data_IF_417550577989
#
_entry.id   IF_417550577989
#
_cell.length_a   1.000
_cell.length_b   1.000
_cell.length_c   1.000
_cell.angle_alpha   90.00
_cell.angle_beta   90.00
_cell.angle_gamma   90.00
#
_symmetry.space_group_name_H-M   'P 1'
#
loop_
_entity.id
_entity.type
_entity.pdbx_description
1 polymer ?
#
# COMPACT_ATOMS: atom_id res chain seq x y z
N UNK A 1 -13.88 23.16 0.36
CA UNK A 1 -13.73 21.76 0.39
C UNK A 1 -12.78 21.16 1.05
N UNK A 2 -13.07 19.72 1.35
CA UNK A 2 -12.01 19.25 2.20
C UNK A 2 -11.13 18.55 0.88
N UNK A 3 -9.79 18.21 1.61
CA UNK A 3 -8.83 17.74 0.26
C UNK A 3 -9.45 16.71 0.31
N UNK A 4 -9.25 15.57 -0.72
CA UNK A 4 -9.64 13.90 -0.54
C UNK A 4 -9.04 13.66 -0.02
N UNK A 5 -9.08 12.43 0.71
CA UNK A 5 -7.72 11.64 1.48
C UNK A 5 -6.51 10.83 0.62
N UNK A 6 -7.71 10.04 -0.34
CA UNK A 6 -6.59 9.37 -1.15
C UNK A 6 -6.14 10.20 -2.37
N UNK A 7 -5.35 10.01 -3.30
CA UNK A 7 -5.16 10.96 -4.58
C UNK A 7 -6.01 10.27 -5.18
N UNK A 8 -6.29 10.90 -6.17
CA UNK A 8 -6.91 10.87 -7.70
C UNK A 8 -7.13 9.78 -8.47
N UNK A 9 -7.87 8.65 -8.17
CA UNK A 9 -8.22 7.63 -9.50
C UNK A 9 -9.32 6.95 -10.06
N UNK A 10 -9.13 6.11 -10.54
CA UNK A 10 -10.38 6.00 -11.51
C UNK A 10 -10.14 5.88 -13.06
N UNK A 11 -11.56 5.87 -13.50
CA UNK A 11 -11.76 6.01 -15.22
C UNK A 11 -11.66 7.40 -15.38
N UNK A 12 -12.24 8.31 -14.76
CA UNK A 12 -11.60 9.61 -14.94
C UNK A 12 -10.70 10.51 -15.34
N UNK A 13 -9.53 9.58 -13.89
CA UNK A 13 -7.95 9.71 -14.32
C UNK A 13 -7.43 9.43 -15.19
N UNK A 14 -8.04 8.63 -15.99
CA UNK A 14 -7.67 7.66 -16.97
C UNK A 14 -6.47 6.35 -15.95
N UNK A 15 -6.91 6.02 -15.34
CA UNK A 15 -6.53 4.96 -14.60
C UNK A 15 -6.49 3.66 -15.62
N UNK A 16 -5.67 2.81 -15.89
CA UNK A 16 -5.91 1.11 -16.12
C UNK A 16 -6.55 0.62 -15.14
N UNK A 17 -7.16 -0.65 -15.99
CA UNK A 17 -7.69 -0.87 -14.56
C UNK A 17 -7.29 -2.96 -15.18
N UNK A 18 -7.38 -3.87 -13.70
CA UNK A 18 -6.56 -4.73 -14.08
C UNK A 18 -8.13 -6.02 -14.22
N UNK A 19 -8.35 -7.27 -14.82
CA UNK A 19 -9.22 -7.66 -15.53
C UNK A 19 -9.90 -8.35 -13.68
N UNK A 20 -11.57 -8.99 -13.99
CA UNK A 20 -12.05 -9.08 -13.44
C UNK A 20 -11.72 -10.56 -13.07
N UNK A 21 -10.77 -10.87 -11.86
CA UNK A 21 -10.02 -12.34 -11.80
C UNK A 21 -9.87 -12.60 -10.83
N UNK A 22 -10.26 -13.20 -9.68
CA UNK A 22 -9.70 -13.47 -8.36
C UNK A 22 -7.87 -13.25 -8.39
N UNK A 23 -7.33 -14.40 -8.90
CA UNK A 23 -6.34 -13.89 -8.68
C UNK A 23 -5.65 -13.15 -9.99
N UNK A 24 -6.31 -12.43 -10.36
CA UNK A 24 -5.86 -11.32 -11.77
C UNK A 24 -4.50 -10.71 -11.10
N UNK A 25 -3.87 -10.68 -12.21
CA UNK A 25 -2.18 -9.67 -12.40
C UNK A 25 -2.79 -8.57 -13.98
N UNK A 26 -1.58 -7.22 -13.26
CA UNK A 26 -1.83 -6.42 -14.46
C UNK A 26 -0.69 -7.44 -15.80
N UNK A 27 -0.97 -6.51 -17.26
CA UNK A 27 0.11 -6.71 -18.02
C UNK A 27 1.35 -6.35 -17.05
N UNK A 28 2.82 -6.57 -17.74
CA UNK A 28 4.10 -6.21 -17.50
C UNK A 28 3.94 -4.59 -17.80
N UNK A 29 3.94 -3.68 -16.76
CA UNK A 29 4.36 -2.36 -17.44
C UNK A 29 5.74 -1.95 -16.87
N UNK A 30 5.92 -1.15 -17.94
CA UNK A 30 7.68 -0.52 -18.13
C UNK A 30 6.91 0.63 -17.73
N UNK A 31 8.31 1.65 -17.06
CA UNK A 31 7.70 2.67 -15.84
C UNK A 31 9.19 3.75 -16.78
N UNK A 32 7.75 5.18 -17.33
CA UNK A 32 8.63 6.15 -17.86
C UNK A 32 9.83 6.40 -17.50
N UNK A 33 10.03 6.79 -15.78
CA UNK A 33 11.17 6.59 -14.85
C UNK A 33 11.07 5.40 -13.94
N UNK A 34 12.41 5.10 -13.84
CA UNK A 34 13.20 4.19 -12.97
C UNK A 34 12.81 4.76 -11.29
N UNK A 35 12.43 3.86 -10.53
CA UNK A 35 12.16 3.52 -9.09
C UNK A 35 12.78 3.05 -8.63
N UNK A 36 13.63 3.81 -7.19
CA UNK A 36 14.58 3.07 -6.90
C UNK A 36 13.88 2.57 -5.63
N UNK A 37 14.08 1.54 -5.06
CA UNK A 37 13.77 0.95 -4.28
C UNK A 37 14.66 -0.08 -3.42
N UNK A 38 15.49 0.41 -2.31
CA UNK A 38 16.58 -0.39 -1.30
C UNK A 38 17.72 -0.47 -2.07
N UNK A 39 18.29 0.63 -3.02
CA UNK A 39 19.44 0.94 -3.71
C UNK A 39 19.01 0.21 -5.29
N UNK A 40 18.00 -0.52 -5.88
CA UNK A 40 18.12 -1.40 -6.51
C UNK A 40 16.96 -0.29 -7.68
N UNK A 41 17.07 -0.24 -8.98
CA UNK A 41 16.38 0.63 -9.58
C UNK A 41 15.76 -0.55 -10.64
N UNK A 42 14.49 -0.26 -10.58
CA UNK A 42 13.29 -0.89 -11.26
C UNK A 42 12.77 -0.27 -12.20
N UNK A 43 12.68 -0.86 -13.77
CA UNK A 43 12.21 -0.57 -14.78
C UNK A 43 10.48 -1.13 -14.60
N UNK A 44 10.39 -1.87 -14.19
CA UNK A 44 8.85 -2.60 -14.65
C UNK A 44 8.50 -2.75 -13.35
N UNK A 45 7.04 -2.82 -12.83
CA UNK A 45 6.26 -3.53 -12.25
C UNK A 45 5.01 -4.60 -12.39
N UNK A 46 4.22 -4.78 -11.51
CA UNK A 46 3.11 -5.18 -11.76
C UNK A 46 2.26 -5.08 -10.55
N UNK A 47 0.83 -5.04 -11.26
CA UNK A 47 -0.22 -4.34 -9.81
C UNK A 47 -1.16 -6.14 -10.20
N UNK A 48 -0.98 -6.33 -8.85
CA UNK A 48 -1.60 -7.95 -8.38
C UNK A 48 -2.92 -7.56 -7.55
N UNK A 49 -4.44 -8.63 -8.05
CA UNK A 49 -5.65 -8.22 -7.73
C UNK A 49 -5.25 -8.37 -5.73
N UNK A 50 -4.49 -9.42 -5.09
CA UNK A 50 -4.24 -9.58 -4.02
C UNK A 50 -3.70 -8.27 -3.44
N UNK A 51 -3.50 -6.89 -3.81
CA UNK A 51 -3.08 -6.08 -2.69
C UNK A 51 -1.81 -6.25 -2.88
N UNK A 52 -0.93 -6.46 -4.03
CA UNK A 52 0.40 -6.35 -4.08
C UNK A 52 1.02 -5.68 -5.43
N UNK A 53 2.05 -4.43 -5.05
CA UNK A 53 2.91 -4.12 -6.45
C UNK A 53 4.41 -4.58 -6.29
N UNK A 54 4.57 -5.66 -7.34
CA UNK A 54 5.68 -6.09 -7.59
C UNK A 54 6.99 -5.44 -8.11
N UNK A 55 8.35 -6.00 -8.17
CA UNK A 55 9.11 -5.18 -9.30
C UNK A 55 9.59 -6.47 -9.93
N UNK A 56 9.84 -6.28 -11.39
CA UNK A 56 10.12 -7.70 -12.53
C UNK A 56 9.36 -9.38 -12.01
N UNK A 57 8.53 -9.31 -11.09
CA UNK A 57 8.41 -10.33 -10.77
C UNK A 57 6.70 -10.56 -10.73
N UNK A 58 6.19 -11.62 -11.32
CA UNK A 58 4.82 -11.66 -10.73
C UNK A 58 4.60 -12.27 -9.66
N UNK A 59 3.54 -12.10 -8.88
CA UNK A 59 2.59 -12.89 -7.44
C UNK A 59 1.67 -13.32 -8.21
N UNK A 60 1.69 -14.81 -7.88
CA UNK A 60 0.24 -15.21 -7.91
C UNK A 60 -0.18 -15.93 -6.52
N UNK A 61 0.34 -15.71 -5.18
CA UNK A 61 0.33 -16.24 -3.72
C UNK A 61 -1.08 -14.98 -3.58
N UNK A 62 -2.24 -15.59 -3.01
CA UNK A 62 -3.50 -15.11 -2.52
C UNK A 62 -3.26 -14.91 -0.99
N UNK A 63 -3.00 -16.11 -0.07
CA UNK A 63 -2.10 -16.44 1.25
C UNK A 63 -1.16 -15.51 1.21
N UNK A 64 -1.12 -14.45 2.24
CA UNK A 64 0.54 -13.62 2.65
C UNK A 64 1.52 -14.14 3.39
N UNK A 65 2.48 -14.45 2.92
CA UNK A 65 3.28 -15.16 3.43
C UNK A 65 4.70 -14.03 4.60
N UNK A 66 4.88 -14.54 5.40
CA UNK A 66 6.02 -13.54 6.24
C UNK A 66 6.65 -12.60 5.50
N UNK A 67 7.40 -11.65 6.26
CA UNK A 67 8.58 -10.70 6.10
C UNK A 67 9.81 -11.36 6.29
N UNK A 68 10.99 -11.37 6.21
CA UNK A 68 11.52 -11.57 4.93
C UNK A 68 10.60 -12.57 3.81
N UNK A 69 10.56 -12.50 2.75
CA UNK A 69 10.17 -13.12 1.87
C UNK A 69 11.17 -14.35 1.41
N UNK A 70 10.65 -15.65 1.99
CA UNK A 70 11.95 -15.91 1.05
C UNK A 70 12.29 -16.52 -0.16
N UNK A 71 11.49 -16.62 -1.25
CA UNK A 71 11.79 -16.15 -2.66
C UNK A 71 12.25 -14.78 -3.03
N UNK A 72 12.51 -14.28 -2.15
CA UNK A 72 13.38 -13.06 -2.11
C UNK A 72 12.94 -12.11 -3.36
N UNK A 73 11.48 -11.86 -3.87
CA UNK A 73 10.84 -11.13 -4.51
C UNK A 73 10.89 -9.87 -3.83
N UNK A 74 11.10 -8.68 -4.82
CA UNK A 74 11.32 -7.48 -4.09
C UNK A 74 9.55 -7.02 -4.54
N UNK A 75 8.84 -6.50 -3.56
CA UNK A 75 7.33 -5.92 -3.40
C UNK A 75 6.92 -4.58 -2.58
N UNK A 76 6.04 -4.24 -2.59
CA UNK A 76 4.86 -3.48 -1.86
C UNK A 76 3.84 -4.08 -1.67
N UNK A 77 3.88 -4.20 -0.47
CA UNK A 77 1.97 -4.65 -0.02
C UNK A 77 1.41 -4.02 0.40
N UNK A 78 0.48 -2.78 0.01
CA UNK A 78 -0.56 -1.75 0.63
C UNK A 78 -1.36 -2.77 1.51
N UNK A 79 -1.71 -3.96 0.77
CA UNK A 79 -2.56 -4.69 1.98
C UNK A 79 -3.04 -5.94 1.29
N UNK A 80 -1.80 -7.05 1.10
CA UNK A 80 -2.00 -8.81 0.83
C UNK A 80 -2.75 -9.02 1.47
N UNK A 81 -3.56 -9.47 0.76
CA UNK A 81 -5.02 -10.60 1.37
C UNK A 81 -6.00 -11.27 0.12
N UNK A 82 -6.11 -12.45 0.14
CA UNK A 82 -7.00 -13.07 -0.85
C UNK A 82 -8.22 -12.32 -1.70
N UNK A 83 -7.95 -10.94 -2.18
CA UNK A 83 -8.54 -10.57 -2.97
C UNK A 83 -9.66 -10.82 -3.88
N UNK A 84 -10.97 -10.58 -3.79
CA UNK A 84 -11.50 -11.63 -4.93
C UNK A 84 -12.49 -10.17 -5.72
N UNK A 85 -11.73 -9.66 -6.90
CA UNK A 85 -12.48 -8.28 -7.61
C UNK A 85 -14.00 -8.80 -8.10
N UNK A 86 -13.79 -10.16 -8.67
CA UNK A 86 -15.31 -10.92 -9.46
C UNK A 86 -16.43 -10.72 -8.33
N UNK A 87 -16.15 -10.57 -7.30
CA UNK A 87 -17.29 -10.52 -6.10
C UNK A 87 -17.68 -9.40 -6.03
N UNK A 88 -16.74 -8.09 -6.00
CA UNK A 88 -16.79 -6.76 -5.90
C UNK A 88 -15.34 -5.85 -5.47
N UNK A 89 -15.61 -4.70 -5.85
CA UNK A 89 -14.68 -3.68 -6.19
C UNK A 89 -13.63 -3.85 -7.36
N UNK A 90 -12.51 -2.83 -7.57
CA UNK A 90 -12.13 -2.44 -8.45
C UNK A 90 -10.97 -2.11 -8.34
N UNK A 91 -9.33 -2.04 -8.90
CA UNK A 91 -8.24 -2.37 -9.18
C UNK A 91 -7.84 -1.16 -10.13
N UNK A 92 -7.38 0.05 -9.72
CA UNK A 92 -6.88 0.95 -10.60
C UNK A 92 -5.77 1.04 -10.36
N UNK A 93 -4.74 1.53 -11.22
CA UNK A 93 -3.67 1.57 -11.63
C UNK A 93 -2.97 2.79 -13.22
N UNK A 94 -2.09 3.57 -12.46
CA UNK A 94 -1.03 4.16 -13.31
C UNK A 94 -0.13 4.88 -12.85
N UNK A 95 0.68 5.09 -14.11
CA UNK A 95 1.99 6.46 -13.98
C UNK A 95 1.29 7.89 -14.25
N UNK A 96 2.11 8.89 -13.82
CA UNK A 96 1.69 9.69 -13.88
C UNK A 96 2.86 10.86 -13.65
N UNK A 97 2.48 12.16 -14.63
CA UNK A 97 3.35 13.12 -14.47
C UNK A 97 2.61 14.23 -14.34
N UNK A 98 1.68 14.31 -14.19
CA UNK A 98 0.33 15.29 -14.21
C UNK A 98 1.27 16.21 -13.10
N UNK A 99 1.19 18.35 -13.09
CA UNK A 99 2.00 18.93 -12.47
C UNK A 99 1.08 19.14 -11.21
N UNK A 100 -0.21 18.88 -11.04
CA UNK A 100 -1.36 18.97 -10.07
C UNK A 100 -0.66 18.24 -9.08
N UNK A 101 -0.93 16.93 -9.07
CA UNK A 101 -0.44 15.53 -8.23
C UNK A 101 0.36 15.50 -7.95
N UNK A 102 1.50 15.61 -8.99
CA UNK A 102 3.22 16.34 -8.29
C UNK A 102 3.27 17.02 -7.37
N UNK A 103 2.80 18.48 -7.69
CA UNK A 103 3.08 19.53 -6.61
C UNK A 103 2.02 18.86 -5.49
N UNK A 104 1.07 18.16 -5.31
CA UNK A 104 0.58 18.41 -4.18
C UNK A 104 1.02 17.02 -3.28
N UNK A 105 2.05 15.98 -4.03
CA UNK A 105 2.85 14.96 -3.42
C UNK A 105 4.02 15.24 -3.33
N UNK A 106 4.14 16.69 -3.65
CA UNK A 106 5.66 16.98 -3.16
C UNK A 106 5.18 17.99 -2.09
N UNK A 107 4.39 18.53 -1.88
CA UNK A 107 3.56 19.26 -0.75
C UNK A 107 3.57 18.15 0.73
N UNK A 108 3.04 17.28 0.20
CA UNK A 108 2.74 16.45 1.29
C UNK A 108 4.03 15.66 1.87
N UNK A 109 5.08 15.22 1.35
CA UNK A 109 6.42 14.58 1.67
C UNK A 109 6.90 15.81 2.04
N UNK A 110 7.58 17.31 1.56
CA UNK A 110 8.14 18.14 1.86
C UNK A 110 7.46 18.69 3.54
N UNK A 111 6.20 18.46 3.84
CA UNK A 111 5.35 18.66 5.19
C UNK A 111 5.99 17.32 6.08
N UNK A 112 5.94 15.95 5.83
CA UNK A 112 6.10 14.94 6.82
C UNK A 112 7.66 14.85 6.49
N UNK A 113 8.87 15.35 6.05
CA UNK A 113 10.12 14.92 5.91
C UNK A 113 10.39 16.58 5.61
N UNK A 114 10.64 17.90 6.30
CA UNK A 114 11.31 18.71 5.98
C UNK A 114 12.75 19.26 6.11
N UNK A 115 12.99 18.08 6.69
CA UNK A 115 14.92 17.65 6.26
C UNK A 115 15.33 17.25 5.34
N UNK A 116 14.40 16.69 4.01
CA UNK A 116 14.83 15.92 2.95
C UNK A 116 14.46 16.60 1.49
N UNK A 117 15.41 17.59 0.88
CA UNK A 117 14.82 18.30 -0.07
C UNK A 117 14.27 17.06 -0.78
N UNK A 118 13.50 17.62 -1.63
CA UNK A 118 12.40 16.85 -2.51
C UNK A 118 11.13 17.76 -3.61
N UNK A 119 11.24 16.66 -4.53
CA UNK A 119 10.23 17.30 -5.39
C UNK A 119 10.08 16.35 -6.68
N UNK A 120 8.31 15.96 -6.44
CA UNK A 120 8.20 14.91 -7.67
C UNK A 120 8.29 14.92 -8.83
N UNK A 121 8.70 14.66 -8.91
CA UNK A 121 8.87 14.31 -11.26
C UNK A 121 7.89 13.26 -11.74
N UNK A 122 7.68 11.83 -11.03
CA UNK A 122 6.88 11.19 -11.22
C UNK A 122 6.11 10.14 -10.55
N UNK A 123 5.16 9.89 -10.48
CA UNK A 123 4.09 9.17 -9.23
C UNK A 123 3.25 7.63 -10.22
N UNK A 124 3.66 6.60 -9.17
CA UNK A 124 2.15 5.67 -9.60
C UNK A 124 1.58 5.42 -8.44
N UNK A 125 -0.03 5.76 -9.23
CA UNK A 125 -1.14 5.05 -8.51
C UNK A 125 -1.62 4.18 -8.38
N UNK A 126 -1.82 3.08 -7.11
CA UNK A 126 -2.65 2.09 -7.22
C UNK A 126 -3.44 2.06 -6.34
N UNK A 127 -5.18 1.81 -6.94
CA UNK A 127 -6.01 1.89 -5.64
C UNK A 127 -7.00 0.40 -5.77
N UNK A 128 -7.12 -0.09 -4.84
CA UNK A 128 -8.05 -1.13 -4.77
C UNK A 128 -9.13 -0.75 -4.06
N UNK A 129 -10.05 -0.23 -4.31
CA UNK A 129 -11.49 0.31 -4.53
C UNK A 129 -12.57 -0.69 -4.40
N UNK A 130 -12.71 -0.78 -3.31
CA UNK A 130 -13.78 -1.35 -2.67
C UNK A 130 -14.14 -2.80 -3.25
N UNK A 131 -12.67 -3.99 -2.64
CA UNK A 131 -12.68 -4.98 -3.18
C UNK A 131 -12.91 -5.71 -2.11
N UNK A 132 -13.76 -7.13 -2.42
CA UNK A 132 -14.42 -7.92 -1.44
C UNK A 132 -13.17 -9.11 -1.45
N UNK A 133 -13.75 -10.20 -0.51
CA UNK A 133 -12.50 -10.95 0.10
C UNK A 133 -12.70 -12.32 -0.71
N UNK A 134 -12.06 -13.39 -0.88
CA UNK A 134 -12.21 -14.77 -1.90
C UNK A 134 -13.46 -15.20 -0.55
N UNK A 135 -14.40 -15.71 -0.92
CA UNK A 135 -15.45 -16.35 -0.56
C UNK A 135 -16.40 -15.94 0.30
N UNK A 136 -16.20 -14.50 -0.06
CA UNK A 136 -17.70 -13.63 0.52
C UNK A 136 -18.72 -13.80 0.59
N UNK A 137 -19.61 -13.81 1.46
CA UNK A 137 -21.21 -13.73 1.40
C UNK A 137 -21.76 -12.55 1.41
N UNK A 138 -20.71 -11.71 1.95
CA UNK A 138 -21.60 -10.29 2.30
C UNK A 138 -21.02 -9.05 1.71
N UNK A 139 -21.44 -7.77 1.81
CA UNK A 139 -21.57 -6.73 1.73
C UNK A 139 -19.59 -5.90 1.87
N UNK A 140 -18.99 -6.32 2.45
CA UNK A 140 -17.95 -6.05 3.51
C UNK A 140 -16.98 -5.48 2.46
N UNK A 141 -16.46 -4.66 2.08
CA UNK A 141 -15.28 -3.85 1.20
C UNK A 141 -13.97 -2.96 1.71
N UNK A 142 -13.34 -3.17 1.18
CA UNK A 142 -11.77 -2.54 1.69
C UNK A 142 -11.38 -1.66 -0.03
N UNK A 143 -10.61 -0.47 0.97
CA UNK A 143 -10.65 0.78 0.13
C UNK A 143 -9.23 0.73 0.65
N UNK A 144 -8.31 1.35 -0.41
CA UNK A 144 -6.64 1.11 0.06
C UNK A 144 -5.98 1.66 -1.74
N UNK A 145 -4.99 2.18 -1.02
CA UNK A 145 -4.15 2.68 -1.92
C UNK A 145 -2.75 2.81 -1.48
N UNK A 146 -1.99 2.66 -2.82
CA UNK A 146 -0.44 2.89 -3.32
C UNK A 146 -0.18 3.71 -4.04
N UNK A 147 1.04 4.69 -3.60
CA UNK A 147 2.17 5.29 -4.27
C UNK A 147 3.46 5.33 -4.06
N UNK A 148 3.84 5.08 -5.57
CA UNK A 148 4.94 5.09 -5.51
C UNK A 148 5.69 6.61 -6.09
N UNK A 149 6.43 7.45 -5.85
CA UNK A 149 7.22 8.23 -6.40
C UNK A 149 8.73 8.83 -5.92
N UNK A 150 9.06 9.64 -7.04
CA UNK A 150 10.34 9.92 -7.09
C UNK A 150 10.78 11.11 -7.65
N UNK A 151 11.80 11.67 -6.98
CA UNK A 151 12.63 12.51 -8.10
C UNK A 151 13.74 12.35 -8.75
N UNK A 152 13.99 10.75 -8.97
CA UNK A 152 15.21 9.68 -9.33
C UNK A 152 16.57 9.99 -8.41
N UNK A 153 16.66 10.46 -7.41
CA UNK A 153 16.99 10.78 -6.02
C UNK A 153 16.51 10.03 -4.89
N UNK A 154 15.94 10.47 -4.25
CA UNK A 154 14.48 9.87 -3.75
C UNK A 154 13.69 8.97 -3.88
N UNK A 155 13.04 8.19 -3.06
CA UNK A 155 11.96 7.91 -3.84
C UNK A 155 11.47 7.25 -2.30
N UNK A 156 9.98 7.75 -2.39
CA UNK A 156 8.71 7.66 -1.42
C UNK A 156 7.96 6.83 -1.97
N UNK A 157 7.09 5.67 -0.51
CA UNK A 157 6.32 4.95 -0.92
C UNK A 157 5.17 5.71 0.08
N UNK A 158 4.04 5.85 -0.47
CA UNK A 158 2.82 6.21 0.47
C UNK A 158 1.89 5.52 0.70
N UNK A 159 1.16 4.76 1.31
CA UNK A 159 -0.05 3.78 1.44
C UNK A 159 -1.08 5.03 2.60
N UNK A 160 -2.05 4.24 1.63
CA UNK A 160 -3.26 5.11 2.53
C UNK A 160 -4.58 3.64 3.03
N UNK A 161 -5.33 3.86 3.88
CA UNK A 161 -6.23 3.35 3.81
C UNK A 161 -7.40 4.08 4.57
N UNK A 162 -8.72 3.47 3.58
CA UNK A 162 -9.87 4.40 3.47
C UNK A 162 -10.63 3.50 4.35
N UNK A 163 -10.94 2.62 3.99
CA UNK A 163 -12.04 1.54 4.70
C UNK A 163 -11.44 0.44 4.41
N UNK A 164 -11.37 -0.44 5.67
CA UNK A 164 -10.63 -1.93 5.97
C UNK A 164 -12.03 -2.35 7.01
N UNK A 165 -12.73 -3.51 5.88
CA UNK A 165 -13.66 -4.08 7.01
C UNK A 165 -13.17 -5.71 7.23
N UNK A 166 -12.28 -6.26 6.07
CA UNK A 166 -12.36 -7.82 6.13
C UNK A 166 -10.41 -7.62 6.28
N UNK A 167 -10.18 -8.72 6.93
CA UNK A 167 -8.43 -9.29 6.79
C UNK A 167 -8.66 -10.50 6.18
N UNK A 168 -8.91 -11.51 5.77
CA UNK A 168 -8.67 -12.33 5.45
C UNK A 168 -9.91 -13.39 4.65
N UNK A 169 -9.69 -13.94 3.58
CA UNK A 169 -10.68 -14.66 2.58
C UNK A 169 -10.40 -16.32 3.37
N UNK A 170 -11.73 -16.59 2.06
CA UNK A 170 -11.79 -17.84 2.81
C UNK A 170 -11.19 -19.04 2.72
N UNK A 171 -9.98 -18.99 1.48
CA UNK A 171 -8.91 -20.00 1.29
C UNK A 171 -7.68 -19.87 2.23
N UNK A 172 -7.74 -18.35 2.83
CA UNK A 172 -7.07 -18.55 3.99
C UNK A 172 -6.85 -18.61 5.52
N UNK A 173 -8.02 -19.48 5.41
CA UNK A 173 -8.92 -20.01 6.84
C UNK A 173 -9.83 -18.74 7.40
N UNK A 174 -10.09 -17.60 6.60
CA UNK A 174 -10.94 -16.86 7.04
C UNK A 174 -12.27 -17.02 7.17
N UNK A 175 -13.52 -16.78 8.23
CA UNK A 175 -14.98 -16.97 8.06
C UNK A 175 -15.30 -15.89 6.63
N UNK A 176 -16.66 -16.84 6.01
CA UNK A 176 -17.02 -16.24 4.78
C UNK A 176 -18.03 -15.09 4.99
N UNK A 177 -18.64 -15.25 6.40
CA UNK A 177 -19.37 -14.03 6.38
C UNK A 177 -18.91 -12.24 7.15
N UNK A 178 -17.42 -12.90 8.45
CA UNK A 178 -17.28 -12.04 9.06
C UNK A 178 -15.62 -11.40 7.73
N UNK A 179 -15.08 -12.05 6.99
CA UNK A 179 -14.15 -11.95 6.07
C UNK A 179 -12.32 -11.46 7.20
N UNK A 180 -12.84 -12.25 8.52
CA UNK A 180 -11.96 -12.44 9.77
C UNK A 180 -11.02 -13.70 10.24
N UNK A 181 -10.26 -14.04 10.73
CA UNK A 181 -9.92 -15.30 11.19
C UNK A 181 -8.44 -15.67 10.26
N UNK A 182 -7.94 -16.88 10.03
CA UNK A 182 -7.17 -17.57 9.78
C UNK A 182 -5.58 -17.01 9.61
N UNK A 183 -5.27 -16.52 8.44
CA UNK A 183 -3.88 -15.86 8.09
C UNK A 183 -4.59 -14.24 7.97
N UNK A 184 -4.36 -13.73 8.31
CA UNK A 184 -4.49 -11.85 8.16
C UNK A 184 -4.09 -11.21 7.17
N UNK A 185 -4.12 -10.20 6.12
CA UNK A 185 -3.99 -9.35 5.75
C UNK A 185 -2.11 -9.00 6.09
N UNK A 186 -1.11 -8.61 4.67
CA UNK A 186 0.08 -8.14 5.41
C UNK A 186 0.50 -7.22 4.85
N UNK A 187 0.92 -5.72 5.47
CA UNK A 187 0.62 -4.35 5.01
C UNK A 187 2.39 -4.44 5.04
N UNK A 188 3.00 -3.36 4.80
CA UNK A 188 4.36 -3.64 4.21
C UNK A 188 4.71 -3.49 2.79
N UNK A 189 6.27 -3.87 3.04
CA UNK A 189 7.49 -3.96 1.91
C UNK A 189 8.61 -4.79 2.34
N UNK A 190 8.95 -6.02 1.04
CA UNK A 190 10.12 -6.78 1.28
C UNK A 190 11.32 -6.27 -0.18
N UNK A 191 12.33 -6.14 0.27
CA UNK A 191 13.63 -5.43 -0.46
C UNK A 191 13.71 -6.74 -1.32
N UNK A 192 13.38 -7.88 -1.24
CA UNK A 192 14.25 -8.63 -2.27
C UNK A 192 15.73 -9.11 -1.88
N UNK A 193 16.24 -8.56 -0.64
CA UNK A 193 17.71 -8.69 -0.29
C UNK A 193 17.81 -10.04 0.60
N UNK A 194 16.09 -10.67 1.00
CA UNK A 194 16.21 -11.25 2.31
C UNK A 194 16.52 -10.46 3.84
N UNK A 195 16.63 -9.47 3.76
CA UNK A 195 17.32 -9.29 5.20
C UNK A 195 16.38 -7.92 5.67
N UNK A 196 16.35 -7.04 4.30
CA UNK A 196 15.50 -5.86 4.51
C UNK A 196 14.23 -5.96 4.18
N UNK A 197 12.82 -5.41 4.83
CA UNK A 197 11.89 -5.26 5.14
C UNK A 197 10.93 -4.25 6.06
N UNK A 198 9.74 -4.15 5.58
CA UNK A 198 9.27 -3.32 6.84
C UNK A 198 7.52 -4.25 6.87
N UNK A 199 7.11 -4.45 8.99
CA UNK A 199 5.91 -4.58 8.56
C UNK A 199 5.09 -3.28 9.25
N UNK A 200 4.21 -2.96 8.50
CA UNK A 200 3.38 -1.79 9.55
C UNK A 200 2.81 -2.53 10.67
N UNK A 201 2.66 -1.76 11.96
CA UNK A 201 2.01 -2.70 13.00
C UNK A 201 0.46 -3.12 13.13
N UNK A 202 0.71 -4.57 13.30
CA UNK A 202 -0.65 -5.21 13.36
C UNK A 202 -0.67 -6.27 12.21
N UNK A 203 0.57 -5.44 11.22
CA UNK A 203 0.29 -6.34 10.07
C UNK A 203 0.50 -8.23 10.14
N UNK A 204 -0.47 -8.86 9.85
CA UNK A 204 -0.65 -10.35 9.86
C UNK A 204 -0.67 -10.83 11.23
N UNK A 205 -1.60 -10.01 11.72
CA UNK A 205 -2.23 -10.36 13.09
C UNK A 205 -4.15 -9.75 12.52
N UNK A 206 -4.49 -10.12 13.62
CA UNK A 206 -5.93 -9.99 13.88
C UNK A 206 -5.85 -7.97 13.93
N UNK A 207 -5.10 -7.12 14.47
CA UNK A 207 -5.25 -6.19 14.72
C UNK A 207 -4.68 -5.27 13.61
N UNK A 208 -4.60 -5.60 12.08
CA UNK A 208 -4.78 -4.78 11.12
C UNK A 208 -5.54 -4.35 10.55
N UNK A 209 -6.84 -4.97 10.97
CA UNK A 209 -8.07 -4.35 10.92
C UNK A 209 -8.07 -3.04 11.20
N UNK A 210 -7.63 -2.40 12.06
CA UNK A 210 -7.40 -0.88 12.74
C UNK A 210 -6.30 0.23 12.04
N UNK A 211 -5.59 -0.85 11.13
CA UNK A 211 -4.63 0.39 9.86
C UNK A 211 -4.99 1.64 9.74
N UNK A 212 -6.50 2.02 9.46
CA UNK A 212 -7.12 2.75 9.35
C UNK A 212 -7.12 4.37 10.21
N UNK A 213 -6.67 3.63 11.60
CA UNK A 213 -6.73 4.92 12.51
C UNK A 213 -4.79 4.65 12.95
N UNK A 214 -4.00 4.25 12.41
CA UNK A 214 -2.80 4.54 12.56
C UNK A 214 -1.62 5.00 11.74
N UNK A 215 -1.16 5.28 11.70
CA UNK A 215 0.07 6.25 11.14
C UNK A 215 1.74 6.27 11.71
N UNK A 216 2.43 6.53 10.49
CA UNK A 216 3.91 7.56 11.01
C UNK A 216 3.76 8.70 10.92
N UNK A 217 3.05 9.36 10.57
CA UNK A 217 3.04 10.79 9.78
C UNK A 217 2.05 11.42 10.31
N UNK A 218 1.47 11.16 11.40
CA UNK A 218 0.26 11.17 12.39
C UNK A 218 -1.24 12.13 11.36
N UNK A 219 -1.19 11.42 10.03
CA UNK A 219 -2.77 11.43 9.38
C UNK A 219 -2.92 9.93 9.71
N UNK A 220 -4.15 9.93 10.17
CA UNK A 220 -4.52 8.20 10.37
C UNK A 220 -4.68 7.89 9.02
N UNK A 221 -4.37 6.55 9.03
CA UNK A 221 -4.70 5.46 7.93
C UNK A 221 -3.74 6.24 6.59
N UNK A 222 -2.30 6.77 7.04
CA UNK A 222 -1.89 7.30 5.82
C UNK A 222 -0.29 7.08 6.40
N UNK A 223 0.52 5.81 5.93
CA UNK A 223 1.69 5.42 6.13
C UNK A 223 2.92 5.87 4.83
N UNK A 224 3.93 6.68 5.23
CA UNK A 224 5.08 7.60 4.56
C UNK A 224 6.09 6.64 4.65
N UNK A 225 7.16 6.47 3.34
CA UNK A 225 8.77 5.84 3.60
C UNK A 225 9.21 6.23 2.56
N UNK A 226 10.38 6.89 3.42
CA UNK A 226 11.60 6.67 2.11
C UNK A 226 12.17 5.56 2.12
N UNK A 227 12.32 5.25 0.15
CA UNK A 227 12.78 3.75 0.12
C UNK A 227 13.76 3.76 -0.57
N UNK A 228 15.14 4.49 -1.44
CA UNK A 228 15.90 4.87 -2.28
C UNK A 228 16.69 4.36 -1.66
N UNK A 229 17.28 4.62 0.21
CA UNK A 229 18.43 4.25 0.51
C UNK A 229 17.82 3.72 2.16
N UNK A 230 16.71 3.11 2.18
CA UNK A 230 15.93 2.35 3.44
C UNK A 230 16.82 1.39 4.02
N UNK A 231 17.22 1.61 5.70
CA UNK A 231 17.85 0.82 6.50
C UNK A 231 16.72 0.28 7.31
N UNK A 232 16.03 -0.41 7.59
CA UNK A 232 15.29 -1.18 8.57
C UNK A 232 14.63 -2.45 8.28
N UNK A 233 15.42 -3.42 9.24
CA UNK A 233 14.66 -4.77 9.82
C UNK A 233 14.05 -4.78 10.48
N UNK A 234 13.13 -4.84 10.84
CA UNK A 234 11.60 -4.89 11.55
C UNK A 234 11.37 -3.98 12.77
N UNK A 235 10.18 -3.93 13.27
CA UNK A 235 9.75 -2.56 13.95
C UNK A 235 10.02 -2.40 14.91
N UNK A 236 10.70 -0.89 15.11
CA UNK A 236 10.37 0.10 16.70
C UNK A 236 9.20 0.81 16.28
N UNK A 237 8.09 0.42 17.16
CA UNK A 237 6.57 1.10 16.80
C UNK A 237 6.48 2.23 18.10
N UNK A 238 7.31 3.25 17.80
CA UNK A 238 6.89 4.53 18.84
C UNK A 238 5.11 4.89 18.36
N UNK A 239 4.31 4.76 19.10
CA UNK A 239 3.71 5.76 19.09
C UNK A 239 3.15 6.81 19.01
N UNK A 240 2.79 7.60 18.43
CA UNK A 240 2.27 8.94 18.40
C UNK A 240 2.60 9.47 20.05
N UNK A 241 3.46 10.36 20.72
CA UNK A 241 3.26 10.68 22.14
C UNK A 241 2.00 11.38 21.57
N UNK A 242 0.74 11.23 21.95
CA UNK A 242 -0.37 11.81 22.44
C UNK A 242 0.51 13.43 23.42
N UNK A 243 0.24 14.66 22.89
CA UNK A 243 0.00 15.92 23.21
C UNK A 243 -0.05 15.70 25.50
N UNK A 244 0.56 15.65 25.35
CA UNK A 244 0.17 15.70 27.32
C UNK A 244 -1.23 16.29 27.01
N UNK A 245 -2.44 15.94 27.46
CA UNK A 245 -3.28 16.44 27.81
C UNK A 245 -3.40 16.86 29.10
N UNK A 246 -2.65 17.69 29.59
CA UNK A 246 -1.90 19.00 31.08
C UNK A 246 -2.31 19.91 30.88
N UNK A 247 -3.80 20.37 30.15
CA UNK A 247 -4.84 21.52 30.57
C UNK A 247 -5.73 21.23 31.02
N UNK A 248 -5.72 20.54 32.54
CA UNK A 248 -7.13 20.27 33.42
C UNK A 248 -6.72 22.34 33.60
N UNK A 249 -7.92 22.74 33.84
CA UNK A 249 -8.15 23.50 34.54
C UNK A 249 -7.31 24.56 35.76
N UNK A 250 -6.94 25.54 35.71
CA UNK A 250 -6.95 26.97 36.42
C UNK A 250 -6.71 28.01 35.30
#
# INVERSE_FOLDING_TARGET
>A
PAVPFLYPYGPHEHDHKNPKLDDGTSKELSLTVPFTFYGKKYQTLYVNNNGVISFGVRVKQYTPDPFPLADGRPFVAPYWADVDNVLGGEIFYRETTDPMLLARITGNINYYFPKIPFTAIWAFVATWHRVAYYGSTTDKRNTFQATLTTDTKTSFIILNYEAIQWTTGKASGGDAETGLGGTPAHAGFNSGDETNFYNIPGSQTEAIINITRTSNVNIPGRWVFQVDDFKVTGVPTEVPKVADSNNCWL
#
